data_IF_017248771459
#
_entry.id   IF_017248771459
#
_cell.length_a   1.000
_cell.length_b   1.000
_cell.length_c   1.000
_cell.angle_alpha   90.00
_cell.angle_beta   90.00
_cell.angle_gamma   90.00
#
_symmetry.space_group_name_H-M   'P 1'
#
loop_
_entity.id
_entity.type
_entity.pdbx_description
1 polymer ?
#
# COMPACT_ATOMS: atom_id res chain seq x y z
N UNK A 1 -4.16 -9.66 5.18
CA UNK A 1 -4.25 -8.33 5.44
C UNK A 1 -3.37 -7.79 4.33
N UNK A 2 -4.01 -6.46 4.22
CA UNK A 2 -4.11 -5.38 3.78
C UNK A 2 -2.59 -5.05 3.58
N UNK A 3 -1.93 -4.54 5.32
CA UNK A 3 -0.95 -4.59 5.26
C UNK A 3 0.48 -5.02 4.98
N UNK A 4 0.06 -6.33 5.06
CA UNK A 4 0.74 -7.30 4.45
C UNK A 4 1.05 -7.24 3.45
N UNK A 5 0.33 -7.33 2.41
CA UNK A 5 0.66 -7.64 0.66
C UNK A 5 0.92 -6.32 0.89
N UNK A 6 1.15 -4.99 1.12
CA UNK A 6 1.59 -3.92 1.01
C UNK A 6 3.20 -4.01 0.99
N UNK A 7 3.61 -4.00 2.71
CA UNK A 7 4.72 -4.54 3.01
C UNK A 7 5.53 -5.55 2.27
N UNK A 8 4.48 -6.79 1.44
CA UNK A 8 5.56 -7.81 0.59
C UNK A 8 6.09 -7.16 -0.91
N UNK A 9 4.35 -6.18 -1.06
CA UNK A 9 4.80 -5.39 -2.66
C UNK A 9 6.14 -4.66 -2.41
N UNK A 10 6.61 -3.58 -0.82
CA UNK A 10 7.37 -2.87 -1.22
C UNK A 10 8.72 -3.54 -1.16
N UNK A 11 8.80 -4.76 -0.59
CA UNK A 11 10.13 -5.30 -0.46
C UNK A 11 10.17 -5.87 -1.84
N UNK A 12 9.57 -6.69 -2.52
CA UNK A 12 10.01 -6.91 -3.61
C UNK A 12 10.57 -5.85 -4.75
N UNK A 13 9.49 -4.74 -4.61
CA UNK A 13 10.13 -4.31 -5.55
C UNK A 13 10.97 -3.07 -5.56
N UNK A 14 11.04 -2.67 -4.30
CA UNK A 14 12.04 -2.04 -3.67
C UNK A 14 12.33 -0.35 -3.78
N UNK A 15 10.31 -0.40 -3.36
CA UNK A 15 10.01 0.95 -3.50
C UNK A 15 9.72 1.59 -2.30
N UNK A 16 9.89 2.25 -1.79
CA UNK A 16 10.15 3.27 -0.94
C UNK A 16 8.24 3.68 -0.46
N UNK A 17 8.05 3.49 1.04
CA UNK A 17 6.60 3.56 1.68
C UNK A 17 6.05 5.05 1.27
N UNK A 18 6.77 5.90 1.12
CA UNK A 18 6.25 7.33 1.20
C UNK A 18 6.16 7.15 -0.54
N UNK A 19 7.16 6.85 -1.35
CA UNK A 19 6.56 6.70 -2.67
C UNK A 19 5.62 5.88 -3.12
N UNK A 20 5.03 4.81 -2.25
CA UNK A 20 3.77 3.26 -2.81
C UNK A 20 2.60 4.66 -2.37
N UNK A 21 2.51 5.37 -1.12
CA UNK A 21 1.51 5.53 -0.52
C UNK A 21 0.99 6.68 -1.91
N UNK A 22 2.47 7.62 -1.62
CA UNK A 22 1.83 8.89 -3.12
C UNK A 22 1.40 8.56 -4.03
N UNK A 23 1.93 7.34 -4.76
CA UNK A 23 1.61 6.82 -5.83
C UNK A 23 0.43 6.47 -6.06
N UNK A 24 -0.13 5.81 -5.04
CA UNK A 24 -1.43 4.61 -4.85
C UNK A 24 -2.10 5.75 -4.55
N UNK A 25 -2.45 6.11 -3.35
CA UNK A 25 -3.53 6.92 -2.59
C UNK A 25 -3.53 8.30 -2.90
N UNK A 26 -2.20 9.17 -3.26
CA UNK A 26 -1.73 10.36 -2.96
C UNK A 26 -1.60 10.78 -1.97
N UNK A 27 -1.18 10.07 -0.90
CA UNK A 27 -0.86 10.19 0.38
C UNK A 27 0.84 9.29 0.80
N UNK A 28 1.24 10.11 1.05
CA UNK A 28 2.58 9.87 1.32
C UNK A 28 3.05 9.04 2.25
N UNK A 29 2.10 9.50 3.46
CA UNK A 29 1.56 8.73 5.13
C UNK A 29 1.08 7.35 4.74
N UNK A 30 0.38 7.46 4.33
CA UNK A 30 -0.60 6.16 4.11
C UNK A 30 0.17 4.56 4.33
N UNK A 31 0.94 4.54 4.32
CA UNK A 31 1.94 3.14 5.02
C UNK A 31 2.54 3.20 6.19
N UNK A 32 2.57 4.37 6.46
CA UNK A 32 3.00 4.49 7.90
C UNK A 32 1.67 4.29 8.85
N UNK A 33 0.86 5.10 8.65
CA UNK A 33 -0.72 4.83 9.14
C UNK A 33 -0.85 3.38 9.47
N UNK A 34 -0.58 2.52 8.22
CA UNK A 34 -0.92 1.42 8.28
C UNK A 34 -0.48 0.76 9.03
N UNK A 35 0.66 1.11 9.58
CA UNK A 35 1.57 0.25 10.36
C UNK A 35 1.29 0.45 11.83
N UNK A 36 0.72 1.97 11.75
CA UNK A 36 0.33 2.53 13.48
C UNK A 36 -1.04 1.97 13.58
N UNK A 37 -1.80 0.90 13.03
CA UNK A 37 -2.89 0.36 13.37
C UNK A 37 -4.16 0.85 12.86
N UNK A 38 -3.88 2.34 11.45
CA UNK A 38 -4.78 2.79 11.24
C UNK A 38 -5.37 2.57 10.27
N UNK A 39 -7.11 2.28 10.56
CA UNK A 39 -8.10 1.75 9.20
C UNK A 39 -7.87 2.20 8.10
N UNK A 40 -7.70 2.32 7.25
CA UNK A 40 -7.78 2.89 5.80
C UNK A 40 -9.13 2.85 5.39
N UNK A 41 -9.64 3.76 4.12
CA UNK A 41 -11.27 3.84 3.87
C UNK A 41 -11.54 2.57 3.32
N UNK A 42 -12.57 2.12 2.83
CA UNK A 42 -12.99 1.20 2.02
C UNK A 42 -12.72 1.11 0.83
N UNK A 43 -12.87 2.97 0.17
CA UNK A 43 -12.45 3.25 -0.87
C UNK A 43 -10.99 2.89 -1.04
N UNK A 44 -10.10 3.43 0.02
CA UNK A 44 -8.53 3.33 -0.23
C UNK A 44 -8.07 2.35 -0.17
N UNK A 45 -8.73 0.68 0.44
CA UNK A 45 -8.56 -0.38 0.05
C UNK A 45 -8.54 -1.17 -0.65
N UNK A 46 -9.88 -0.89 -1.66
CA UNK A 46 -10.27 -1.41 -2.85
C UNK A 46 -9.03 -0.52 -3.87
N UNK A 47 -9.09 0.68 -3.73
CA UNK A 47 -7.90 0.96 -4.51
C UNK A 47 -6.13 0.28 -4.57
N UNK A 48 -5.92 -0.02 -3.37
CA UNK A 48 -4.82 -0.82 -3.34
C UNK A 48 -4.71 -2.11 -3.61
N UNK A 49 -5.68 -2.81 -3.30
CA UNK A 49 -6.14 -4.00 -3.78
C UNK A 49 -5.99 -3.99 -5.44
N UNK A 50 -6.64 -2.91 -6.26
CA UNK A 50 -6.37 -3.45 -7.36
C UNK A 50 -5.34 -2.91 -8.22
N UNK A 51 -4.53 -1.72 -7.07
CA UNK A 51 -3.24 -2.07 -7.83
C UNK A 51 -2.21 -2.99 -7.65
N UNK A 52 -2.43 -3.97 -6.62
CA UNK A 52 -1.50 -4.78 -6.11
C UNK A 52 -1.72 -6.13 -6.75
N UNK A 53 -3.27 -6.35 -7.48
CA UNK A 53 -3.38 -7.16 -8.20
C UNK A 53 -3.03 -6.87 -9.60
N UNK A 54 -3.08 -5.75 -10.26
CA UNK A 54 -2.69 -5.29 -11.29
C UNK A 54 -0.51 -5.34 -11.40
N UNK A 55 -0.12 -5.52 -10.31
CA UNK A 55 1.10 -6.09 -10.47
C UNK A 55 1.56 -6.41 -9.56
N UNK A 56 1.46 -8.10 -9.78
CA UNK A 56 1.94 -9.11 -8.92
C UNK A 56 2.98 -9.02 -8.47
N UNK A 57 3.37 -9.64 -7.35
CA UNK A 57 4.79 -9.52 -6.94
C UNK A 57 5.32 -10.81 -7.78
N UNK A 58 6.87 -10.66 -8.03
CA UNK A 58 7.53 -11.45 -8.50
C UNK A 58 7.57 -13.01 -7.48
#
# INVERSE_FOLDING_TARGET
MLLHRVEKYLRSTRTPPTRFGREVVGDSRFVFDLRSGREPRPSTIRKVSAYLDEKPCP
#
